data_IF_623123976757
#
_entry.id   IF_623123976757
#
_cell.length_a   1.000
_cell.length_b   1.000
_cell.length_c   1.000
_cell.angle_alpha   90.00
_cell.angle_beta   90.00
_cell.angle_gamma   90.00
#
_symmetry.space_group_name_H-M   'P 1'
#
loop_
_entity.id
_entity.type
_entity.pdbx_description
1 polymer ?
#
# COMPACT_ATOMS: atom_id res chain seq x y z
N UNK A 1 21.01 45.90 -0.98
CA UNK A 1 21.04 45.27 -2.36
C UNK A 1 20.51 44.13 -1.64
N UNK A 2 19.38 43.90 -2.40
CA UNK A 2 18.41 42.40 -2.63
C UNK A 2 19.29 41.51 -3.43
N UNK A 3 19.59 40.09 -3.47
CA UNK A 3 19.92 39.06 -4.11
C UNK A 3 19.60 37.64 -3.20
N UNK A 4 18.39 36.95 -3.14
CA UNK A 4 18.15 35.88 -3.89
C UNK A 4 18.76 35.04 -4.35
N UNK A 5 18.60 34.17 -3.19
CA UNK A 5 18.48 32.68 -3.16
C UNK A 5 16.99 32.06 -3.02
N UNK A 6 16.29 32.16 -3.83
CA UNK A 6 14.79 31.36 -3.61
C UNK A 6 15.36 29.83 -4.23
N UNK A 7 15.52 28.76 -3.16
CA UNK A 7 14.96 27.73 -4.38
C UNK A 7 14.30 26.35 -3.30
N UNK A 8 12.97 26.61 -3.59
CA UNK A 8 12.07 25.55 -3.55
C UNK A 8 12.23 24.30 -2.32
N UNK A 9 12.21 24.55 -1.44
CA UNK A 9 11.34 23.41 -0.64
C UNK A 9 9.89 23.20 -1.43
N UNK A 10 9.84 22.19 -2.58
CA UNK A 10 8.52 21.79 -2.82
C UNK A 10 7.83 20.74 -2.08
N UNK A 11 7.25 21.86 -1.43
CA UNK A 11 5.49 21.21 -0.81
C UNK A 11 4.54 21.50 -1.76
N UNK A 12 4.73 19.97 -2.85
CA UNK A 12 4.37 20.15 -3.74
C UNK A 12 3.44 18.79 -2.77
N UNK A 13 1.82 19.11 -2.56
CA UNK A 13 0.74 18.65 -2.58
C UNK A 13 0.04 17.72 -1.49
N UNK A 14 -0.11 18.51 -0.41
CA UNK A 14 -1.00 17.92 0.47
C UNK A 14 -2.28 19.02 0.80
N UNK A 15 -2.34 19.82 -0.38
CA UNK A 15 -3.37 21.06 -0.40
C UNK A 15 -4.24 20.86 -1.40
N UNK A 16 -4.71 19.53 -1.70
CA UNK A 16 -5.54 18.84 -2.03
C UNK A 16 -7.01 19.14 -1.21
N UNK A 17 -8.14 20.26 -1.16
CA UNK A 17 -9.45 19.82 -0.87
C UNK A 17 -10.22 18.67 -0.19
N UNK A 18 -9.83 18.92 1.18
CA UNK A 18 -11.13 17.92 1.72
C UNK A 18 -12.49 17.32 0.89
N UNK A 19 -12.06 16.61 0.50
CA UNK A 19 -13.67 16.43 -0.59
C UNK A 19 -13.64 15.70 -1.65
N UNK A 20 -12.23 15.48 -2.43
CA UNK A 20 -12.38 14.94 -4.14
C UNK A 20 -11.84 13.54 -3.42
N UNK A 21 -12.30 12.19 -4.14
CA UNK A 21 -12.18 11.17 -4.31
C UNK A 21 -11.00 10.97 -4.78
N UNK A 22 -9.98 10.40 -4.76
CA UNK A 22 -8.77 10.37 -5.67
C UNK A 22 -8.47 8.71 -6.42
N UNK A 23 -8.58 9.21 -8.37
CA UNK A 23 -8.46 7.82 -9.01
C UNK A 23 -7.29 6.94 -9.02
N UNK A 24 -7.65 5.59 -9.51
CA UNK A 24 -6.30 4.58 -9.33
C UNK A 24 -5.40 4.76 -9.72
N UNK A 25 -4.84 5.49 -11.14
CA UNK A 25 -4.14 6.56 -11.27
C UNK A 25 -2.67 6.94 -10.36
N UNK A 26 -3.49 7.86 -9.94
CA UNK A 26 -3.43 8.60 -8.19
C UNK A 26 -2.81 7.79 -7.26
N UNK A 27 -3.46 6.89 -6.93
CA UNK A 27 -3.02 6.29 -5.75
C UNK A 27 -2.67 5.13 -5.93
N UNK A 28 -1.92 4.85 -7.60
CA UNK A 28 -0.88 3.72 -7.46
C UNK A 28 0.51 4.52 -7.64
N UNK A 29 0.79 6.21 -7.97
CA UNK A 29 1.39 6.82 -7.90
C UNK A 29 1.59 7.28 -6.28
N UNK A 30 0.99 7.01 -5.12
CA UNK A 30 0.74 7.38 -4.20
C UNK A 30 1.79 6.19 -3.28
N UNK A 31 1.02 5.08 -3.92
CA UNK A 31 1.98 3.09 -3.55
C UNK A 31 3.45 3.40 -4.13
N UNK A 32 3.72 3.92 -5.23
CA UNK A 32 5.22 4.10 -6.10
C UNK A 32 5.89 4.92 -5.33
N UNK A 33 5.60 6.41 -4.59
CA UNK A 33 6.63 7.15 -3.62
C UNK A 33 6.31 6.24 -2.24
N UNK A 34 5.34 5.61 -1.71
CA UNK A 34 5.85 5.63 -0.68
C UNK A 34 6.94 4.33 -0.16
N UNK A 35 6.80 3.13 -1.70
CA UNK A 35 7.54 2.47 -1.95
C UNK A 35 9.29 2.54 -1.88
N UNK A 36 9.20 3.94 -3.02
CA UNK A 36 10.68 4.18 -3.15
C UNK A 36 11.37 5.00 -2.62
N UNK A 37 10.29 5.60 -1.80
CA UNK A 37 11.43 6.21 -0.50
C UNK A 37 11.58 5.19 0.81
N UNK A 38 10.73 4.19 1.04
CA UNK A 38 11.10 2.99 1.89
C UNK A 38 12.52 2.36 1.38
N UNK A 39 12.76 1.91 0.40
CA UNK A 39 13.48 1.40 -0.30
C UNK A 39 14.87 1.73 0.07
N UNK A 40 15.18 3.66 -0.29
CA UNK A 40 15.99 4.49 0.05
C UNK A 40 16.39 4.30 1.48
N UNK A 41 15.39 4.61 2.46
CA UNK A 41 15.15 4.55 3.94
C UNK A 41 15.77 3.37 4.50
N UNK A 42 15.67 1.89 3.94
CA UNK A 42 15.99 0.81 4.57
C UNK A 42 17.08 0.12 3.93
N UNK A 43 17.93 1.56 2.96
CA UNK A 43 19.43 1.09 2.49
C UNK A 43 19.32 -0.23 1.13
N UNK A 44 17.91 -0.40 0.76
CA UNK A 44 17.74 -1.67 -0.24
C UNK A 44 18.12 -0.78 -1.20
N UNK A 45 18.44 -0.41 -1.84
CA UNK A 45 18.99 0.32 -3.38
C UNK A 45 19.53 -0.97 -3.74
N UNK A 46 20.91 -1.48 -3.08
CA UNK A 46 22.27 -2.49 -3.54
C UNK A 46 21.48 -3.66 -3.94
N UNK A 47 20.50 -3.95 -2.79
CA UNK A 47 20.00 -5.44 -2.65
C UNK A 47 18.61 -5.68 -3.56
N UNK A 48 17.86 -4.60 -4.08
CA UNK A 48 16.51 -4.55 -4.98
C UNK A 48 17.41 -4.33 -6.50
N UNK A 49 18.25 -3.51 -6.38
CA UNK A 49 19.08 -3.08 -7.76
C UNK A 49 17.63 -2.17 -8.56
N UNK A 50 18.24 -1.40 -9.96
CA UNK A 50 17.85 -0.58 -10.50
C UNK A 50 16.38 -1.20 -11.29
N UNK A 51 16.15 -2.79 -11.13
CA UNK A 51 14.50 -3.61 -11.64
C UNK A 51 14.28 -3.89 -10.64
N UNK A 52 13.76 -3.78 -9.28
CA UNK A 52 12.87 -3.86 -8.33
C UNK A 52 11.49 -3.42 -9.28
N UNK A 53 10.80 -4.56 -9.51
CA UNK A 53 9.41 -4.26 -9.91
C UNK A 53 8.46 -4.86 -8.81
N UNK A 54 7.76 -4.12 -8.27
CA UNK A 54 6.35 -4.70 -7.53
C UNK A 54 5.76 -5.48 -8.05
N UNK A 55 5.46 -5.88 -9.46
CA UNK A 55 4.72 -7.31 -10.00
C UNK A 55 5.38 -8.71 -9.62
N UNK A 56 6.99 -8.39 -9.44
CA UNK A 56 7.29 -9.69 -8.63
C UNK A 56 7.03 -10.32 -7.80
N UNK A 57 6.28 -9.28 -7.07
CA UNK A 57 5.80 -9.51 -5.78
C UNK A 57 4.86 -10.92 -6.08
N UNK A 58 4.31 -10.72 -7.39
CA UNK A 58 2.86 -11.68 -7.59
C UNK A 58 3.39 -13.11 -7.32
N UNK A 59 4.99 -13.56 -7.04
CA UNK A 59 5.44 -14.50 -7.14
C UNK A 59 5.59 -15.33 -5.78
N UNK A 60 4.75 -14.16 -4.83
CA UNK A 60 4.94 -15.27 -3.66
C UNK A 60 3.44 -15.17 -3.34
N UNK A 61 3.57 -16.62 -2.84
CA UNK A 61 1.98 -16.85 -1.86
C UNK A 61 2.25 -17.31 -0.68
N UNK A 62 3.04 -17.31 0.41
CA UNK A 62 3.95 -17.18 1.33
C UNK A 62 4.52 -16.33 2.36
N UNK A 63 4.32 -15.91 3.44
CA UNK A 63 5.12 -15.01 3.69
C UNK A 63 7.02 -15.10 3.83
N UNK A 64 6.76 -16.47 4.21
CA UNK A 64 8.60 -17.26 4.08
C UNK A 64 9.23 -17.28 3.22
N UNK A 65 8.56 -16.85 1.88
CA UNK A 65 9.36 -17.03 0.64
C UNK A 65 9.70 -15.36 0.21
N UNK A 66 9.25 -14.62 1.02
CA UNK A 66 9.64 -12.90 0.93
C UNK A 66 11.14 -12.97 2.15
N UNK A 67 12.16 -12.47 1.52
CA UNK A 67 13.54 -11.71 1.95
C UNK A 67 12.71 -11.24 3.32
N UNK A 68 13.57 -11.05 4.25
CA UNK A 68 13.39 -10.40 5.73
C UNK A 68 12.97 -8.49 5.81
N UNK A 69 14.07 -8.33 5.02
CA UNK A 69 14.46 -7.36 4.55
C UNK A 69 12.84 -6.64 3.63
N UNK A 70 12.83 -7.14 2.70
CA UNK A 70 11.55 -7.25 1.95
C UNK A 70 10.62 -7.20 2.48
N UNK A 71 10.16 -7.90 3.41
CA UNK A 71 9.14 -7.85 4.62
C UNK A 71 9.01 -6.52 5.40
N UNK A 72 9.99 -6.11 5.42
CA UNK A 72 9.76 -4.68 6.33
C UNK A 72 9.69 -3.53 5.55
N UNK A 73 10.40 -4.00 4.24
CA UNK A 73 9.74 -3.16 3.23
C UNK A 73 8.33 -2.97 3.00
N UNK A 74 7.64 -3.60 2.96
CA UNK A 74 5.99 -3.73 2.98
C UNK A 74 5.38 -3.01 4.04
N UNK A 75 6.02 -3.52 5.17
CA UNK A 75 5.69 -2.63 6.55
C UNK A 75 5.59 -0.88 5.97
N UNK A 76 6.78 -0.84 5.91
CA UNK A 76 7.19 0.68 5.62
C UNK A 76 6.38 1.40 4.67
N UNK A 77 6.26 0.50 3.80
CA UNK A 77 5.51 0.99 2.13
C UNK A 77 3.66 1.53 2.45
N UNK A 78 3.58 0.24 3.41
CA UNK A 78 2.23 0.62 4.22
C UNK A 78 1.81 1.57 4.99
N UNK A 79 2.70 2.04 5.79
CA UNK A 79 2.73 3.11 7.19
C UNK A 79 2.78 4.71 6.61
N UNK A 80 3.61 4.44 5.02
CA UNK A 80 3.57 5.99 4.34
C UNK A 80 2.47 6.06 3.39
N UNK A 81 1.85 4.94 2.82
CA UNK A 81 0.67 4.93 1.69
C UNK A 81 -0.31 5.38 2.85
N UNK A 82 -0.72 4.68 3.56
CA UNK A 82 -1.94 4.58 4.58
C UNK A 82 -1.92 6.08 5.75
N UNK A 83 -0.34 6.27 5.95
CA UNK A 83 -0.28 7.77 7.24
C UNK A 83 -0.65 7.00 8.60
N UNK A 84 -0.59 5.71 8.30
CA UNK A 84 -0.84 5.47 9.72
C UNK A 84 0.14 4.48 10.19
N UNK A 85 0.69 4.06 11.39
CA UNK A 85 1.41 3.09 12.42
C UNK A 85 0.70 2.03 12.16
N UNK A 86 1.74 0.45 12.14
CA UNK A 86 0.39 -0.73 11.92
C UNK A 86 1.01 -1.01 13.43
N UNK A 87 1.50 -0.21 14.40
CA UNK A 87 1.42 -0.31 15.55
C UNK A 87 0.13 0.20 16.51
N UNK A 88 -1.01 0.60 15.39
CA UNK A 88 -2.46 0.82 15.80
C UNK A 88 -3.15 0.43 14.59
N UNK A 89 -2.97 -1.10 14.97
CA UNK A 89 -3.22 -2.10 13.85
C UNK A 89 -4.88 -1.67 12.95
N UNK A 90 -5.25 -1.22 14.28
CA UNK A 90 -7.17 -1.09 14.33
C UNK A 90 -7.30 0.42 12.79
N UNK A 91 -6.80 1.38 13.56
CA UNK A 91 -6.12 2.86 12.46
C UNK A 91 -6.16 2.39 11.25
N UNK A 92 -4.55 1.52 11.22
CA UNK A 92 -4.34 1.55 9.93
C UNK A 92 -5.12 0.64 8.85
N UNK A 93 -5.76 -0.72 9.96
CA UNK A 93 -6.65 -1.28 8.72
C UNK A 93 -7.84 -0.69 8.16
N UNK A 94 -8.79 0.44 9.42
CA UNK A 94 -9.49 1.47 9.22
C UNK A 94 -9.29 2.69 7.61
N UNK A 95 -7.92 2.65 7.34
CA UNK A 95 -7.34 3.16 6.21
C UNK A 95 -7.18 2.65 4.96
N UNK A 96 -6.65 1.58 5.18
CA UNK A 96 -6.34 0.63 4.14
C UNK A 96 -7.96 0.50 3.46
N UNK A 97 -9.20 0.37 4.18
CA UNK A 97 -10.07 0.05 3.19
C UNK A 97 -10.43 1.42 2.88
N UNK A 98 -10.50 2.28 3.14
CA UNK A 98 -10.86 3.87 3.07
C UNK A 98 -10.12 3.95 1.13
N UNK A 99 -9.13 3.45 1.30
CA UNK A 99 -8.71 3.41 -0.22
C UNK A 99 -8.99 2.66 -0.86
N UNK A 100 -9.41 1.35 -0.64
CA UNK A 100 -10.39 0.73 -1.44
C UNK A 100 -11.68 0.72 -1.77
N UNK A 101 -12.12 1.93 -1.11
CA UNK A 101 -13.62 2.50 -1.50
C UNK A 101 -13.25 3.36 -2.43
N UNK A 102 -12.07 4.49 -2.43
CA UNK A 102 -12.05 5.62 -2.96
C UNK A 102 -11.89 4.83 -4.32
N UNK A 103 -11.28 3.49 -4.67
CA UNK A 103 -10.41 3.14 -5.71
C UNK A 103 -12.08 2.44 -6.35
N UNK A 104 -12.60 1.92 -5.91
CA UNK A 104 -13.76 1.20 -6.60
C UNK A 104 -14.57 2.26 -6.76
N UNK A 105 -15.19 3.07 -5.81
CA UNK A 105 -15.98 4.46 -6.83
C UNK A 105 -15.70 4.44 -7.72
N UNK A 106 -14.49 5.07 -8.56
CA UNK A 106 -14.10 5.38 -9.81
C UNK A 106 -13.76 3.97 -11.00
N UNK A 107 -13.82 3.15 -10.50
CA UNK A 107 -13.33 1.80 -11.47
C UNK A 107 -14.92 1.25 -11.39
N UNK A 108 -16.06 2.05 -10.97
CA UNK A 108 -17.48 1.45 -11.02
C UNK A 108 -18.27 -0.09 -10.55
N UNK A 109 -17.25 -0.03 -9.86
CA UNK A 109 -17.92 -1.25 -9.07
C UNK A 109 -19.18 -1.54 -8.74
N UNK A 110 -19.84 -2.53 -8.94
CA UNK A 110 -21.57 -2.34 -8.31
C UNK A 110 -21.03 -2.50 -6.66
N UNK A 111 -22.01 -1.90 -5.82
CA UNK A 111 -22.07 -2.06 -4.57
C UNK A 111 -22.44 -3.73 -3.81
N UNK A 112 -22.76 -4.39 -4.40
CA UNK A 112 -22.08 -5.96 -4.00
C UNK A 112 -21.19 -6.54 -4.45
N UNK A 113 -20.25 -6.58 -5.27
CA UNK A 113 -19.12 -6.52 -6.11
C UNK A 113 -17.83 -5.69 -4.89
N UNK A 114 -18.40 -4.77 -4.17
CA UNK A 114 -17.65 -3.89 -3.47
C UNK A 114 -17.51 -4.39 -1.96
N UNK A 115 -18.87 -4.69 -1.75
CA UNK A 115 -18.75 -5.72 -0.61
C UNK A 115 -18.30 -7.13 -0.29
N UNK A 116 -18.63 -7.38 -1.31
CA UNK A 116 -17.57 -9.17 -1.57
C UNK A 116 -16.01 -9.09 -1.48
N UNK A 117 -15.53 -8.00 -1.97
CA UNK A 117 -14.50 -7.57 -2.52
C UNK A 117 -13.79 -7.26 -0.82
N UNK A 118 -14.29 -6.18 0.06
CA UNK A 118 -14.49 -5.51 1.29
C UNK A 118 -14.19 -6.91 2.29
N UNK A 119 -15.25 -8.08 2.43
CA UNK A 119 -15.44 -9.07 3.03
C UNK A 119 -14.27 -10.31 3.11
N UNK A 120 -13.73 -10.14 1.78
CA UNK A 120 -12.36 -10.93 1.35
C UNK A 120 -10.93 -9.93 1.90
N UNK A 121 -10.98 -8.81 1.64
CA UNK A 121 -10.17 -8.21 2.71
C UNK A 121 -9.87 -8.13 3.62
N UNK A 122 -10.99 -8.35 4.84
CA UNK A 122 -11.47 -8.50 6.60
C UNK A 122 -10.91 -9.98 6.43
N UNK A 123 -11.33 -10.49 5.82
CA UNK A 123 -10.53 -12.17 5.63
C UNK A 123 -8.64 -11.86 5.79
N UNK A 124 -8.08 -11.39 5.32
CA UNK A 124 -7.19 -11.32 4.45
C UNK A 124 -6.69 -10.62 6.08
N UNK A 125 -7.17 -9.88 6.78
CA UNK A 125 -7.02 -8.68 8.10
C UNK A 125 -6.44 -9.98 9.37
N UNK A 126 -8.06 -10.61 9.19
CA UNK A 126 -8.44 -11.58 10.25
C UNK A 126 -6.88 -12.66 10.35
N UNK A 127 -6.73 -13.47 9.31
CA UNK A 127 -6.01 -13.89 8.53
C UNK A 127 -4.58 -13.67 9.75
N UNK A 128 -4.19 -12.78 8.72
CA UNK A 128 -2.94 -11.77 9.22
C UNK A 128 -2.28 -11.62 10.82
N UNK A 129 -3.39 -11.48 11.44
CA UNK A 129 -3.07 -10.61 12.50
C UNK A 129 -3.52 -12.23 13.74
N UNK A 130 -4.00 -13.17 13.25
CA UNK A 130 -3.89 -14.85 13.81
C UNK A 130 -2.45 -15.49 13.60
N UNK A 131 -1.74 -15.10 12.55
CA UNK A 131 -0.89 -15.96 12.11
C UNK A 131 0.76 -15.56 12.41
N UNK A 132 0.58 -13.87 12.73
CA UNK A 132 2.04 -13.23 12.79
C UNK A 132 1.68 -12.37 14.12
N UNK A 133 3.14 -12.28 14.85
CA UNK A 133 3.38 -11.10 15.95
C UNK A 133 4.26 -10.18 15.27
N UNK A 134 4.71 -10.03 14.22
CA UNK A 134 5.63 -8.69 13.88
C UNK A 134 4.96 -7.83 12.57
N UNK A 135 4.98 -6.76 12.57
CA UNK A 135 4.26 -6.00 11.79
C UNK A 135 4.96 -6.34 10.09
N UNK A 136 6.13 -6.73 10.26
CA UNK A 136 6.91 -6.95 8.88
C UNK A 136 6.33 -8.29 8.16
N UNK A 137 6.16 -9.03 8.93
CA UNK A 137 5.17 -10.27 8.52
C UNK A 137 3.57 -10.06 8.41
N UNK A 138 2.93 -9.40 9.14
CA UNK A 138 1.52 -9.01 8.95
C UNK A 138 1.30 -8.14 7.55
N UNK A 139 2.71 -6.86 7.23
CA UNK A 139 2.26 -6.09 6.51
C UNK A 139 2.36 -7.05 4.87
N UNK A 140 3.55 -7.84 4.63
CA UNK A 140 3.86 -8.99 3.88
C UNK A 140 2.47 -10.26 3.48
N UNK A 141 1.94 -10.70 4.29
CA UNK A 141 1.00 -11.49 4.61
C UNK A 141 -0.40 -10.59 3.76
N UNK A 142 -0.60 -9.47 4.20
CA UNK A 142 -1.61 -8.49 3.40
C UNK A 142 -1.69 -8.19 2.16
N UNK A 143 -0.11 -8.00 2.03
CA UNK A 143 -0.34 -7.61 0.81
C UNK A 143 -0.10 -8.78 -0.45
N UNK A 144 0.32 -10.10 -0.09
CA UNK A 144 0.40 -11.14 -0.78
C UNK A 144 -1.44 -11.39 -1.21
N UNK A 145 -2.14 -11.27 0.32
CA UNK A 145 -3.76 -11.87 0.18
C UNK A 145 -4.52 -10.91 -0.05
N UNK A 146 -4.08 -9.37 -0.56
CA UNK A 146 -4.81 -8.20 -0.81
C UNK A 146 -5.16 -8.40 -2.59
N UNK A 147 -3.36 -8.70 -2.84
CA UNK A 147 -3.57 -8.74 -3.96
C UNK A 147 -3.91 -10.05 -4.69
N UNK A 148 -4.09 -11.06 -4.24
CA UNK A 148 -4.62 -12.19 -4.79
C UNK A 148 -6.34 -12.38 -5.02
N UNK A 149 -6.94 -11.16 -3.76
CA UNK A 149 -7.98 -10.80 -3.78
C UNK A 149 -8.43 -10.19 -4.74
N UNK A 150 -7.92 -9.21 -4.64
CA UNK A 150 -7.87 -8.14 -6.31
C UNK A 150 -8.16 -8.31 -7.54
N UNK A 151 -7.05 -9.51 -8.08
CA UNK A 151 -6.77 -9.90 -8.89
C UNK A 151 -7.95 -11.11 -9.50
N UNK A 152 -8.62 -11.60 -8.37
CA UNK A 152 -9.98 -12.70 -8.39
C UNK A 152 -11.21 -11.89 -9.05
N UNK A 153 -11.13 -10.15 -8.01
CA UNK A 153 -12.27 -9.58 -8.79
C UNK A 153 -12.54 -8.80 -10.02
N UNK A 154 -10.80 -8.24 -10.31
CA UNK A 154 -10.99 -7.76 -11.48
C UNK A 154 -11.11 -8.57 -12.81
N UNK A 155 -11.12 -9.61 -12.56
CA UNK A 155 -11.55 -10.97 -13.68
C UNK A 155 -12.47 -11.38 -13.31
N UNK A 156 -13.75 -11.10 -12.65
CA UNK A 156 -15.07 -11.21 -13.04
C UNK A 156 -15.46 -9.68 -13.52
N UNK A 157 -15.79 -9.84 -14.84
CA UNK A 157 -16.64 -9.02 -15.34
C UNK A 157 -18.23 -8.83 -15.32
#
# INVERSE_FOLDING_TARGET
MLSSVALVAAAILLSSSLGEAKTKAEWEKIEEMAMTTCIKELNLDKELGPNFNYDSLDNYTKVEQVPLNIRCLFKCSEEKFTGQSMTDMKKYLEKGMDYYKDMFKNENWSASKIKDFTKEVDNCNARALKNYNNNCDIATDLCICEMQVLKKFEKIK
#
